data_IF_608450221737
#
_entry.id   IF_608450221737
#
_cell.length_a   1.000
_cell.length_b   1.000
_cell.length_c   1.000
_cell.angle_alpha   90.00
_cell.angle_beta   90.00
_cell.angle_gamma   90.00
#
_symmetry.space_group_name_H-M   'P 1'
#
loop_
_entity.id
_entity.type
_entity.pdbx_description
1 polymer ?
#
# COMPACT_ATOMS: atom_id res chain seq x y z
N UNK A 1 17.87 -45.61 -3.18
CA UNK A 1 18.89 -45.18 -2.34
C UNK A 1 20.38 -44.87 -2.64
N UNK A 2 20.02 -44.26 -4.42
CA UNK A 2 21.48 -43.73 -4.96
C UNK A 2 21.57 -42.50 -5.24
N UNK A 3 20.42 -41.48 -5.18
CA UNK A 3 20.06 -40.44 -5.36
C UNK A 3 20.16 -39.29 -4.37
N UNK A 4 20.10 -39.61 -3.03
CA UNK A 4 20.78 -38.70 -1.81
C UNK A 4 21.81 -38.87 -1.64
N UNK A 5 22.75 -39.32 -2.02
CA UNK A 5 24.25 -39.12 -2.34
C UNK A 5 25.13 -38.27 -3.12
N UNK A 6 24.28 -38.19 -4.34
CA UNK A 6 24.57 -36.85 -5.12
C UNK A 6 24.39 -35.15 -4.45
N UNK A 7 23.22 -35.75 -3.89
CA UNK A 7 22.52 -33.88 -4.11
C UNK A 7 23.46 -33.30 -2.37
N UNK A 8 24.45 -34.74 -1.75
CA UNK A 8 25.49 -34.34 -0.36
C UNK A 8 26.83 -33.88 -1.37
N UNK A 9 27.05 -34.50 -2.44
CA UNK A 9 27.91 -34.33 -2.49
C UNK A 9 27.97 -33.05 -3.21
N UNK A 10 27.14 -32.31 -3.73
CA UNK A 10 26.50 -31.37 -4.78
C UNK A 10 27.00 -30.20 -3.79
N UNK A 11 26.26 -30.03 -2.25
CA UNK A 11 26.10 -29.20 -1.14
C UNK A 11 27.79 -29.02 -0.56
N UNK A 12 28.46 -30.02 -0.51
CA UNK A 12 29.39 -30.13 -0.31
C UNK A 12 30.79 -28.85 -1.52
N UNK A 13 30.21 -29.76 -2.44
CA UNK A 13 31.06 -28.42 -3.46
C UNK A 13 30.89 -27.48 -3.71
N UNK A 14 29.70 -27.24 -3.13
CA UNK A 14 29.00 -25.79 -3.15
C UNK A 14 29.57 -25.12 -1.92
N UNK A 15 29.83 -25.56 -1.06
CA UNK A 15 30.26 -25.11 0.34
C UNK A 15 31.96 -24.82 0.66
N UNK A 16 32.37 -25.46 -0.04
CA UNK A 16 34.44 -25.30 -0.60
C UNK A 16 34.39 -24.06 -1.65
N UNK A 17 33.42 -24.17 -2.44
CA UNK A 17 34.02 -22.27 -3.22
C UNK A 17 33.53 -20.91 -2.53
N UNK A 18 33.01 -21.06 -1.03
CA UNK A 18 32.53 -20.02 -0.30
C UNK A 18 33.66 -19.68 0.78
N UNK A 19 34.94 -20.40 0.05
CA UNK A 19 35.79 -19.39 1.36
C UNK A 19 36.99 -18.89 0.35
N UNK A 20 36.71 -17.71 0.06
CA UNK A 20 37.16 -16.89 -0.98
C UNK A 20 36.56 -15.40 -1.17
N UNK A 21 36.69 -14.55 0.06
CA UNK A 21 36.66 -13.07 -0.04
C UNK A 21 37.96 -12.53 0.58
N UNK A 22 38.72 -12.68 -0.96
CA UNK A 22 40.15 -11.83 -1.25
C UNK A 22 39.66 -10.18 -1.25
N UNK A 23 39.53 -9.41 -0.06
CA UNK A 23 39.64 -8.22 -0.20
C UNK A 23 40.21 -7.54 -1.50
N UNK A 24 39.31 -6.68 -2.15
CA UNK A 24 39.86 -5.87 -3.26
C UNK A 24 41.00 -4.86 -2.56
N UNK A 25 42.19 -4.95 -3.15
CA UNK A 25 43.18 -3.89 -3.22
C UNK A 25 42.82 -3.01 -4.55
N UNK A 26 42.29 -1.67 -3.62
CA UNK A 26 42.83 -0.34 -4.05
C UNK A 26 43.69 0.16 -3.25
N UNK A 27 44.65 -0.11 -3.59
CA UNK A 27 46.15 0.92 -3.56
C UNK A 27 45.83 2.19 -2.81
N UNK A 28 46.21 2.08 -1.04
CA UNK A 28 46.49 3.72 -0.78
C UNK A 28 47.80 3.48 0.14
N UNK A 29 49.17 3.49 -0.36
CA UNK A 29 50.20 3.62 0.27
C UNK A 29 50.31 4.66 1.36
N UNK A 30 49.88 4.15 2.85
CA UNK A 30 50.51 4.76 3.80
C UNK A 30 51.56 4.04 4.16
N UNK A 31 52.80 4.23 4.17
CA UNK A 31 53.66 3.56 4.68
C UNK A 31 54.17 3.91 6.14
N UNK A 32 53.27 3.37 7.35
CA UNK A 32 53.43 3.63 8.63
C UNK A 32 54.75 3.35 8.99
N UNK A 33 55.97 4.30 8.76
CA UNK A 33 57.26 4.18 9.85
C UNK A 33 57.21 3.54 11.62
N UNK A 34 57.44 2.60 11.20
CA UNK A 34 56.83 2.07 12.24
C UNK A 34 58.07 2.67 13.45
N UNK A 35 57.96 3.38 13.96
CA UNK A 35 58.79 4.51 15.29
C UNK A 35 58.27 3.37 16.43
N UNK A 36 59.53 3.14 17.15
CA UNK A 36 59.36 2.05 18.27
C UNK A 36 59.18 3.50 19.36
N UNK A 37 57.73 2.90 20.04
CA UNK A 37 57.51 3.93 21.50
C UNK A 37 56.61 4.89 21.36
N UNK A 38 55.92 4.93 20.78
CA UNK A 38 54.65 6.28 20.88
C UNK A 38 53.49 5.37 21.30
N UNK A 39 52.64 5.51 22.84
CA UNK A 39 51.84 5.43 22.98
C UNK A 39 50.23 5.15 22.25
N UNK A 40 49.98 4.26 22.12
CA UNK A 40 48.44 4.07 21.25
C UNK A 40 47.52 5.64 21.29
N UNK A 41 47.60 5.86 22.87
CA UNK A 41 46.85 6.64 23.00
C UNK A 41 47.22 8.70 22.49
N UNK A 42 48.24 8.38 22.45
CA UNK A 42 48.40 10.18 21.67
C UNK A 42 48.52 10.10 19.77
N UNK A 43 47.97 8.67 19.38
CA UNK A 43 47.50 8.22 17.98
C UNK A 43 46.39 8.42 17.33
N UNK A 44 45.63 9.22 18.22
CA UNK A 44 44.17 9.27 17.96
C UNK A 44 43.81 10.72 17.58
N UNK A 45 43.52 11.30 16.85
CA UNK A 45 42.81 12.42 16.53
C UNK A 45 41.51 13.12 17.75
N UNK A 46 41.88 13.85 18.32
CA UNK A 46 40.91 14.32 19.69
C UNK A 46 42.17 15.07 20.68
N UNK A 47 43.29 14.44 20.64
CA UNK A 47 44.30 14.60 22.17
C UNK A 47 44.72 16.49 21.93
N UNK A 48 44.64 16.55 22.93
CA UNK A 48 45.51 18.30 23.10
C UNK A 48 46.58 18.31 23.63
N UNK A 49 46.90 17.21 24.70
CA UNK A 49 47.86 16.82 25.17
C UNK A 49 48.24 15.89 25.87
N UNK A 50 49.69 15.34 25.67
CA UNK A 50 49.70 13.66 25.77
C UNK A 50 51.23 13.25 26.16
N UNK A 51 51.07 12.05 26.81
CA UNK A 51 52.66 11.52 27.54
C UNK A 51 52.91 10.44 27.22
N UNK A 52 53.65 9.95 26.86
CA UNK A 52 54.39 8.37 26.10
C UNK A 52 54.04 7.19 27.69
N UNK A 53 53.79 7.96 28.33
CA UNK A 53 53.11 6.60 29.63
C UNK A 53 52.03 6.58 30.10
N UNK A 54 51.05 7.94 30.01
CA UNK A 54 49.98 8.12 30.19
C UNK A 54 48.34 8.11 29.03
N UNK A 55 49.59 8.25 27.83
CA UNK A 55 48.79 8.36 26.60
C UNK A 55 47.68 9.53 26.97
N UNK A 56 47.01 10.01 26.19
CA UNK A 56 46.07 11.42 26.54
C UNK A 56 45.84 11.80 27.21
N UNK A 57 46.47 13.28 27.96
CA UNK A 57 45.82 13.96 29.24
C UNK A 57 44.78 14.83 28.90
N UNK A 58 44.59 15.19 28.20
CA UNK A 58 43.60 16.44 27.62
C UNK A 58 42.51 15.67 26.24
N UNK A 59 41.44 16.38 26.08
CA UNK A 59 40.79 15.69 24.88
C UNK A 59 40.12 17.17 24.69
N UNK A 60 39.61 17.51 22.89
CA UNK A 60 39.55 18.74 22.38
C UNK A 60 37.75 18.81 23.45
N UNK A 61 37.00 19.90 23.14
CA UNK A 61 35.43 19.53 23.66
C UNK A 61 34.83 18.73 23.10
N UNK A 62 34.61 18.17 22.13
CA UNK A 62 33.67 17.48 21.28
C UNK A 62 34.17 16.12 21.66
N UNK A 63 35.06 15.52 22.26
CA UNK A 63 35.20 14.52 22.66
C UNK A 63 35.41 13.77 23.87
N UNK A 64 35.00 12.94 24.60
CA UNK A 64 35.11 12.13 25.76
C UNK A 64 36.63 11.54 26.10
N UNK A 65 36.88 11.49 27.52
CA UNK A 65 38.24 11.19 27.63
C UNK A 65 37.68 9.49 28.21
N UNK A 66 38.00 8.47 27.84
CA UNK A 66 38.08 6.91 28.52
C UNK A 66 39.79 7.12 28.90
N UNK A 67 39.45 5.91 30.17
CA UNK A 67 40.49 5.22 30.40
C UNK A 67 40.83 4.16 29.82
N UNK A 68 41.67 3.41 28.95
CA UNK A 68 41.63 2.08 28.84
C UNK A 68 42.95 1.32 29.45
N UNK A 69 42.19 0.41 29.84
CA UNK A 69 42.97 -0.95 30.73
C UNK A 69 44.05 -1.68 29.78
N UNK A 70 45.42 -1.32 29.41
CA UNK A 70 46.08 -2.74 29.04
C UNK A 70 46.93 -3.17 30.35
N UNK A 71 46.98 -4.33 29.86
CA UNK A 71 46.77 -5.02 31.36
C UNK A 71 47.12 -4.86 32.63
N UNK A 72 47.93 -3.72 33.30
CA UNK A 72 48.08 -3.55 34.66
C UNK A 72 48.27 -1.54 34.42
N UNK A 73 48.39 -1.29 33.23
CA UNK A 73 48.51 0.43 33.02
C UNK A 73 46.73 0.52 32.40
N UNK A 74 46.66 2.10 32.52
CA UNK A 74 45.62 2.76 32.47
C UNK A 74 46.27 4.15 31.33
N UNK A 75 45.53 4.03 30.20
CA UNK A 75 45.97 5.06 29.48
C UNK A 75 44.97 5.53 29.12
N UNK A 76 45.19 6.96 28.84
CA UNK A 76 43.84 7.81 28.32
C UNK A 76 43.94 7.75 26.84
N UNK A 77 42.22 7.90 26.51
CA UNK A 77 42.19 8.29 24.84
C UNK A 77 41.30 8.71 24.58
N UNK A 78 41.40 9.76 23.66
CA UNK A 78 39.68 10.80 23.20
C UNK A 78 39.12 9.76 21.85
N UNK A 79 37.85 10.02 22.55
CA UNK A 79 36.69 8.74 21.93
C UNK A 79 35.53 9.91 21.47
N UNK A 80 35.11 9.97 20.31
CA UNK A 80 33.87 10.77 19.66
C UNK A 80 32.65 10.16 20.62
N UNK A 81 32.47 9.19 21.72
CA UNK A 81 31.70 8.16 22.02
C UNK A 81 31.79 7.22 23.39
N UNK A 82 31.32 7.17 24.04
CA UNK A 82 32.18 6.29 24.89
C UNK A 82 31.77 4.66 24.85
N UNK A 83 32.44 3.73 25.16
CA UNK A 83 32.69 2.55 25.18
C UNK A 83 31.47 1.76 25.61
N UNK A 84 30.83 0.40 25.69
CA UNK A 84 29.95 -0.25 26.30
C UNK A 84 29.94 -0.51 27.54
N UNK A 85 29.18 -0.17 27.95
CA UNK A 85 29.62 -0.14 30.24
C UNK A 85 29.73 0.97 30.45
N UNK A 86 30.15 2.21 29.29
CA UNK A 86 30.87 3.41 30.03
C UNK A 86 29.40 4.75 29.40
N UNK A 87 29.40 5.68 30.00
CA UNK A 87 28.12 6.89 29.53
C UNK A 87 29.04 8.27 29.69
N UNK A 88 28.98 9.37 29.00
CA UNK A 88 29.49 10.45 28.66
C UNK A 88 29.07 11.48 29.65
N UNK A 89 29.93 11.95 30.51
CA UNK A 89 29.44 13.08 31.33
C UNK A 89 30.21 13.74 30.62
N UNK A 90 29.49 15.84 30.24
CA UNK A 90 30.37 16.85 30.09
C UNK A 90 30.48 17.88 31.18
N UNK A 91 31.68 18.03 31.25
CA UNK A 91 32.10 19.05 32.25
C UNK A 91 32.66 20.29 31.78
N UNK A 92 32.68 21.53 32.19
CA UNK A 92 33.30 22.38 31.48
C UNK A 92 35.08 22.27 31.06
N UNK A 93 35.68 21.69 31.84
CA UNK A 93 37.25 21.37 32.16
C UNK A 93 37.33 20.01 31.32
N UNK A 94 36.69 18.94 31.48
CA UNK A 94 37.08 17.47 31.13
C UNK A 94 35.60 16.91 30.61
N UNK A 95 35.40 16.35 30.05
CA UNK A 95 34.46 15.14 29.65
C UNK A 95 34.55 13.88 29.65
N UNK A 96 34.69 13.51 30.86
CA UNK A 96 34.63 11.68 30.91
C UNK A 96 34.00 10.58 30.70
N UNK A 97 34.13 9.73 30.08
CA UNK A 97 33.26 8.47 30.44
C UNK A 97 33.67 7.68 31.38
N UNK A 98 32.11 7.70 32.27
CA UNK A 98 32.15 7.22 33.34
C UNK A 98 31.60 5.98 33.16
N UNK A 99 32.09 5.12 34.03
CA UNK A 99 31.36 3.43 33.73
C UNK A 99 29.91 3.38 34.27
N UNK A 100 29.09 2.48 34.18
CA UNK A 100 27.94 2.31 34.51
C UNK A 100 27.48 1.37 35.50
N UNK A 101 26.93 1.55 36.04
CA UNK A 101 26.27 0.60 37.19
C UNK A 101 26.51 -1.18 37.62
N UNK A 102 26.82 -1.87 37.73
CA UNK A 102 27.12 -3.31 37.96
C UNK A 102 26.30 -4.13 37.74
N UNK A 103 25.12 -3.30 37.62
CA UNK A 103 23.94 -4.26 37.04
C UNK A 103 23.49 -3.80 35.99
N UNK A 104 24.00 -3.07 35.29
CA UNK A 104 23.78 -2.19 34.11
C UNK A 104 24.77 -2.27 33.10
N UNK A 105 24.31 -3.04 31.78
CA UNK A 105 25.01 -3.55 31.12
C UNK A 105 25.33 -2.19 29.50
N UNK A 106 24.40 -1.20 29.97
CA UNK A 106 24.66 0.46 28.73
C UNK A 106 23.83 1.20 29.65
N UNK A 107 23.82 2.86 29.95
CA UNK A 107 23.30 3.34 30.20
C UNK A 107 23.70 5.06 29.70
N UNK A 108 22.41 6.00 29.77
CA UNK A 108 22.74 6.76 29.50
C UNK A 108 23.29 7.98 30.83
N UNK A 109 23.15 7.62 32.01
CA UNK A 109 23.28 8.79 33.00
C UNK A 109 23.67 7.32 34.28
N UNK A 110 24.39 7.43 35.48
CA UNK A 110 24.93 6.75 36.55
C UNK A 110 23.75 6.13 37.04
N UNK A 111 22.28 6.65 37.00
CA UNK A 111 21.07 6.29 37.32
C UNK A 111 20.01 5.66 36.62
N UNK A 112 20.56 6.03 34.80
CA UNK A 112 19.52 5.83 33.68
C UNK A 112 20.18 4.85 33.08
N UNK A 113 19.95 3.86 33.36
CA UNK A 113 20.14 2.47 32.86
C UNK A 113 19.00 2.23 31.21
N UNK A 114 19.94 1.65 30.28
CA UNK A 114 19.02 1.07 29.06
C UNK A 114 18.87 -0.26 28.65
N UNK A 115 20.15 -0.91 29.60
CA UNK A 115 19.95 -2.21 29.30
C UNK A 115 20.34 -2.98 30.37
N UNK A 116 20.05 -3.80 31.12
CA UNK A 116 20.04 -4.84 32.39
C UNK A 116 21.13 -6.00 31.93
N UNK A 117 22.22 -5.80 32.93
CA UNK A 117 22.74 -7.91 33.00
C UNK A 117 21.72 -8.52 33.10
N UNK A 118 22.40 -9.53 32.47
CA UNK A 118 21.50 -11.31 32.63
C UNK A 118 21.72 -11.11 34.23
N UNK A 119 20.06 -11.59 34.60
CA UNK A 119 19.83 -11.62 35.91
C UNK A 119 19.26 -10.48 36.46
N UNK A 120 18.76 -9.30 36.21
CA UNK A 120 18.35 -8.22 36.40
C UNK A 120 17.59 -8.13 34.82
N UNK A 121 16.30 -7.25 35.62
CA UNK A 121 15.26 -6.06 35.18
C UNK A 121 15.13 -5.29 34.74
N UNK A 122 14.59 -4.60 34.10
CA UNK A 122 14.70 -2.96 33.42
C UNK A 122 13.23 -2.48 33.99
N UNK A 123 13.28 -1.39 35.24
CA UNK A 123 11.99 -0.77 35.61
C UNK A 123 12.48 0.83 36.11
N UNK A 124 11.97 1.36 34.58
CA UNK A 124 12.32 3.06 35.01
C UNK A 124 13.72 3.76 35.08
N UNK A 125 14.30 3.02 34.06
CA UNK A 125 15.71 3.00 34.26
C UNK A 125 16.58 2.56 34.48
N UNK A 126 16.58 1.70 35.99
CA UNK A 126 16.95 1.10 36.66
C UNK A 126 16.93 -0.66 36.82
N UNK A 127 18.01 -1.08 37.26
CA UNK A 127 17.96 -2.43 37.15
C UNK A 127 17.91 -3.28 38.20
N UNK A 128 17.20 -4.00 38.25
CA UNK A 128 16.69 -4.42 39.69
C UNK A 128 16.15 -6.57 39.47
N UNK A 129 16.85 -7.44 40.56
CA UNK A 129 16.73 -8.60 40.68
C UNK A 129 14.85 -8.78 40.68
N UNK A 130 14.37 -8.19 41.84
CA UNK A 130 12.89 -8.83 40.95
C UNK A 130 12.23 -7.31 40.95
N UNK A 131 11.15 -7.47 40.10
CA UNK A 131 10.32 -6.45 39.66
C UNK A 131 9.36 -6.21 40.89
N UNK A 132 8.62 -4.90 40.82
CA UNK A 132 7.72 -4.50 41.79
C UNK A 132 6.72 -5.12 42.02
N UNK A 133 5.23 -4.87 42.79
CA UNK A 133 4.54 -5.14 42.74
C UNK A 133 3.44 -5.44 41.57
N UNK A 134 2.47 -6.20 41.12
CA UNK A 134 1.67 -6.26 39.81
C UNK A 134 2.98 -6.70 38.49
N UNK A 135 4.01 -6.17 38.38
CA UNK A 135 4.53 -6.76 37.05
C UNK A 135 5.69 -7.90 37.24
N UNK A 136 6.04 -8.40 36.17
CA UNK A 136 6.52 -10.05 35.96
C UNK A 136 7.84 -9.59 35.23
N UNK A 137 8.96 -10.80 35.26
CA UNK A 137 10.14 -10.70 34.68
C UNK A 137 9.22 -10.92 33.41
N UNK A 138 9.84 -10.17 32.33
CA UNK A 138 10.19 -10.82 30.82
C UNK A 138 11.44 -10.88 30.67
N UNK A 139 11.97 -12.71 30.50
CA UNK A 139 13.26 -12.89 30.17
C UNK A 139 13.94 -12.48 28.90
N UNK A 140 12.58 -12.32 27.46
CA UNK A 140 13.13 -12.11 26.33
C UNK A 140 13.39 -10.48 26.24
N UNK A 141 13.32 -9.74 26.84
CA UNK A 141 13.52 -8.23 26.78
C UNK A 141 14.65 -7.72 27.90
N UNK A 142 14.36 -8.71 28.84
CA UNK A 142 15.07 -8.40 30.38
C UNK A 142 14.52 -6.85 31.21
N UNK A 143 13.45 -7.07 31.44
CA UNK A 143 12.43 -5.90 31.27
C UNK A 143 11.47 -6.36 32.60
N UNK A 144 10.90 -5.17 33.43
CA UNK A 144 9.47 -5.72 33.86
C UNK A 144 8.42 -5.14 33.54
N UNK A 145 7.70 -6.25 33.13
CA UNK A 145 6.86 -6.28 32.03
C UNK A 145 5.58 -6.53 32.73
N UNK A 146 3.66 -5.89 32.61
CA UNK A 146 2.86 -6.04 33.24
C UNK A 146 2.24 -7.66 32.87
N UNK A 147 2.12 -8.00 33.68
CA UNK A 147 1.27 -9.61 33.90
C UNK A 147 0.22 -9.17 32.63
N UNK A 148 -0.04 -10.20 31.44
CA UNK A 148 -0.53 -9.87 30.36
C UNK A 148 -1.82 -11.08 30.66
N UNK A 149 -2.96 -10.96 30.40
CA UNK A 149 -3.49 -12.21 30.09
C UNK A 149 -3.12 -13.58 28.96
N UNK A 150 -3.89 -14.66 29.42
CA UNK A 150 -3.37 -15.61 28.31
C UNK A 150 -3.18 -15.69 27.08
N UNK A 151 -4.32 -14.82 26.31
CA UNK A 151 -4.51 -14.60 25.05
C UNK A 151 -3.76 -13.09 24.15
N UNK A 152 -2.96 -12.30 25.33
CA UNK A 152 -2.24 -11.31 24.66
C UNK A 152 -0.61 -11.19 24.44
N UNK A 153 -0.01 -10.86 24.02
CA UNK A 153 1.18 -10.99 23.55
C UNK A 153 2.10 -9.86 24.71
N UNK A 154 1.70 -8.13 24.55
CA UNK A 154 1.88 -7.14 25.25
C UNK A 154 0.52 -6.74 25.75
N UNK A 155 0.43 -6.14 26.69
CA UNK A 155 -0.42 -5.62 27.55
C UNK A 155 -0.06 -3.99 28.68
N UNK A 156 -0.71 -3.14 28.46
CA UNK A 156 -0.88 -1.99 29.13
C UNK A 156 -0.54 -2.69 30.40
N UNK A 157 -1.58 -3.36 30.95
CA UNK A 157 -2.24 -3.88 32.44
C UNK A 157 -2.24 -5.19 32.39
N UNK A 158 -3.13 -5.26 32.91
CA UNK A 158 -3.46 -7.34 33.37
C UNK A 158 -4.70 -7.02 32.56
N UNK A 159 -5.74 -5.88 31.83
CA UNK A 159 -6.60 -5.89 31.45
C UNK A 159 -6.80 -5.29 30.06
N UNK A 160 -5.91 -4.89 29.26
CA UNK A 160 -6.02 -3.92 28.21
C UNK A 160 -4.85 -4.01 27.72
N UNK A 161 -4.87 -5.44 26.80
CA UNK A 161 -4.47 -5.64 25.66
C UNK A 161 -3.72 -4.68 24.58
N UNK A 162 -2.60 -4.60 23.82
CA UNK A 162 -2.54 -4.00 22.57
C UNK A 162 -2.00 -4.72 21.88
N UNK A 163 -1.42 -5.78 22.46
CA UNK A 163 -1.13 -7.02 21.18
C UNK A 163 -1.57 -8.49 21.04
N UNK A 164 -2.11 -8.76 20.39
CA UNK A 164 -3.12 -10.32 20.50
C UNK A 164 -2.25 -11.52 20.08
N UNK A 165 -1.92 -12.57 20.85
CA UNK A 165 -1.32 -13.66 20.35
C UNK A 165 -1.93 -14.14 18.93
N UNK A 166 -0.80 -14.69 18.24
CA UNK A 166 -0.76 -15.28 16.85
C UNK A 166 -2.27 -15.73 16.50
N UNK A 167 -3.38 -15.30 15.81
CA UNK A 167 -4.64 -16.36 15.34
C UNK A 167 -5.59 -15.42 15.86
N UNK A 168 -5.34 -14.65 16.82
CA UNK A 168 -6.42 -13.48 17.35
C UNK A 168 -6.44 -11.89 17.05
N UNK A 169 -7.66 -11.97 17.17
CA UNK A 169 -7.87 -10.32 16.65
C UNK A 169 -8.08 -9.01 17.56
N UNK A 170 -7.55 -8.37 18.22
CA UNK A 170 -7.73 -6.80 18.78
C UNK A 170 -8.61 -6.19 18.80
N UNK A 171 -9.74 -6.50 19.57
CA UNK A 171 -11.09 -5.34 19.92
C UNK A 171 -10.91 -4.75 21.05
N UNK A 172 -11.06 -2.95 21.56
CA UNK A 172 -11.25 -2.74 22.49
C UNK A 172 -10.32 -3.05 23.78
N UNK A 173 -9.33 -3.68 23.42
CA UNK A 173 -8.37 -3.77 24.52
C UNK A 173 -8.09 -5.62 24.97
N UNK A 174 -8.90 -6.35 24.21
CA UNK A 174 -9.11 -7.82 24.51
C UNK A 174 -9.12 -8.29 23.17
N UNK A 175 -8.56 -9.47 23.07
CA UNK A 175 -8.08 -10.35 22.55
C UNK A 175 -9.49 -11.64 22.08
N UNK A 176 -9.62 -11.62 20.73
CA UNK A 176 -11.12 -12.62 20.09
C UNK A 176 -10.83 -13.35 19.32
N UNK A 177 -11.06 -14.52 19.41
CA UNK A 177 -10.62 -15.16 18.49
C UNK A 177 -12.09 -15.63 17.48
N UNK A 178 -12.62 -15.08 17.61
CA UNK A 178 -13.89 -14.90 16.48
C UNK A 178 -14.51 -12.99 16.97
N UNK A 179 -13.98 -12.79 16.01
CA UNK A 179 -15.08 -10.68 16.34
C UNK A 179 -16.75 -10.81 16.39
N UNK A 180 -16.89 -10.41 17.81
CA UNK A 180 -18.06 -10.12 17.80
C UNK A 180 -19.18 -9.69 16.89
N UNK A 181 -20.62 -9.78 17.29
CA UNK A 181 -21.30 -9.07 16.24
C UNK A 181 -21.15 -7.78 15.66
N UNK A 182 -21.30 -7.34 14.74
CA UNK A 182 -21.49 -5.95 13.70
C UNK A 182 -19.30 -5.64 13.73
N UNK A 183 -18.59 -6.42 13.94
CA UNK A 183 -16.96 -6.30 13.68
C UNK A 183 -16.67 -7.79 12.73
N UNK A 184 -16.08 -7.79 11.96
CA UNK A 184 -15.46 -8.43 10.87
C UNK A 184 -13.38 -8.27 11.15
N UNK A 185 -12.88 -9.72 11.16
CA UNK A 185 -11.90 -9.54 11.19
C UNK A 185 -10.80 -9.32 9.87
N UNK A 186 -9.74 -7.85 10.41
CA UNK A 186 -8.82 -7.55 9.50
C UNK A 186 -7.50 -7.82 9.66
N UNK A 187 -7.11 -9.27 8.74
CA UNK A 187 -5.87 -9.95 8.79
C UNK A 187 -5.04 -9.06 8.50
N UNK A 188 -4.81 -7.62 8.45
CA UNK A 188 -3.78 -6.25 7.90
C UNK A 188 -3.58 -5.87 9.24
N UNK A 189 -4.42 -5.82 9.71
CA UNK A 189 -4.57 -5.29 11.14
C UNK A 189 -3.77 -5.98 12.92
N UNK A 190 -4.58 -7.01 12.35
CA UNK A 190 -5.14 -8.72 13.46
C UNK A 190 -6.04 -7.61 14.22
N UNK A 191 -6.88 -7.20 14.10
CA UNK A 191 -7.77 -6.00 14.96
C UNK A 191 -9.46 -6.60 14.40
N UNK A 192 -10.32 -6.62 15.24
CA UNK A 192 -11.34 -6.35 14.80
C UNK A 192 -12.13 -5.03 14.39
N UNK A 193 -12.45 -4.70 12.89
CA UNK A 193 -12.89 -3.66 12.45
C UNK A 193 -15.03 -3.65 12.31
N UNK A 194 -15.14 -2.38 12.93
CA UNK A 194 -16.97 -2.69 12.45
C UNK A 194 -17.06 -2.96 11.03
N UNK A 195 -17.88 -3.88 11.09
CA UNK A 195 -18.44 -4.05 9.74
C UNK A 195 -19.62 -2.41 9.04
N UNK A 196 -18.99 -2.93 7.75
CA UNK A 196 -19.55 -1.37 6.73
C UNK A 196 -20.80 -1.99 6.20
N UNK A 197 -21.76 -1.92 6.91
CA UNK A 197 -24.06 -2.35 5.77
C UNK A 197 -23.36 -1.14 4.77
N UNK A 198 -24.10 -1.77 3.75
CA UNK A 198 -24.82 -1.06 2.74
C UNK A 198 -25.21 0.03 2.67
N UNK A 199 -25.06 1.70 2.32
CA UNK A 199 -25.99 2.33 2.59
C UNK A 199 -26.28 3.56 1.36
N UNK A 200 -28.11 3.47 0.50
CA UNK A 200 -28.20 4.06 -0.13
C UNK A 200 -28.81 5.17 -0.09
N UNK A 201 -28.73 6.31 -1.44
CA UNK A 201 -29.44 7.51 -1.11
C UNK A 201 -30.72 7.27 -1.60
N UNK A 202 -31.35 8.86 -1.41
CA UNK A 202 -33.07 8.38 -2.12
C UNK A 202 -33.03 8.12 -3.24
N UNK A 203 -34.03 7.80 -3.74
CA UNK A 203 -34.46 7.44 -5.23
C UNK A 203 -34.84 8.87 -5.98
N UNK A 204 -34.41 8.80 -7.10
CA UNK A 204 -34.43 9.25 -8.25
C UNK A 204 -36.17 9.71 -8.88
N UNK A 205 -36.11 10.36 -9.67
CA UNK A 205 -37.56 10.82 -9.96
C UNK A 205 -37.56 9.95 -11.13
N UNK A 206 -38.59 9.32 -11.03
CA UNK A 206 -38.77 8.32 -12.40
C UNK A 206 -39.25 8.83 -13.82
N UNK A 207 -38.63 7.74 -14.52
CA UNK A 207 -38.31 7.94 -15.91
C UNK A 207 -39.84 8.41 -16.41
N UNK A 208 -39.64 8.98 -17.70
CA UNK A 208 -40.79 8.71 -18.22
C UNK A 208 -41.53 7.61 -18.92
N UNK A 209 -42.20 7.07 -18.81
CA UNK A 209 -43.20 5.74 -19.58
C UNK A 209 -42.49 5.41 -20.72
N UNK A 210 -41.87 4.48 -20.48
CA UNK A 210 -41.28 3.87 -22.29
C UNK A 210 -41.43 2.39 -22.11
N UNK A 211 -41.44 1.80 -23.52
CA UNK A 211 -41.63 0.63 -23.93
C UNK A 211 -40.72 0.24 -25.60
N UNK A 212 -39.67 -0.54 -25.13
CA UNK A 212 -38.54 -1.11 -25.85
C UNK A 212 -37.52 0.45 -26.25
N UNK A 213 -37.50 1.11 -25.51
CA UNK A 213 -36.98 2.52 -25.29
C UNK A 213 -37.27 3.61 -26.30
N UNK A 214 -38.65 3.22 -26.13
CA UNK A 214 -39.54 4.51 -27.27
C UNK A 214 -40.75 4.88 -25.75
N UNK A 215 -40.97 6.15 -26.07
CA UNK A 215 -42.11 7.14 -25.44
C UNK A 215 -43.14 7.32 -26.11
N UNK A 216 -43.44 7.17 -27.33
CA UNK A 216 -44.40 6.61 -27.79
C UNK A 216 -45.03 6.00 -29.05
N UNK A 217 -46.19 5.48 -29.72
CA UNK A 217 -47.19 4.50 -30.37
C UNK A 217 -47.48 3.45 -28.73
N UNK A 218 -46.98 3.57 -27.64
CA UNK A 218 -47.55 2.13 -27.11
C UNK A 218 -49.11 2.81 -25.79
N UNK A 219 -49.34 1.63 -25.22
CA UNK A 219 -50.47 2.39 -24.31
C UNK A 219 -49.94 1.79 -22.74
N UNK A 220 -49.22 0.84 -22.78
CA UNK A 220 -48.73 -0.01 -21.64
C UNK A 220 -47.18 0.04 -21.80
N UNK A 221 -46.54 0.88 -20.66
CA UNK A 221 -45.00 1.10 -20.52
C UNK A 221 -44.39 0.62 -19.40
N UNK A 222 -43.28 0.64 -18.78
CA UNK A 222 -42.62 0.70 -17.83
C UNK A 222 -41.78 2.75 -17.67
N UNK A 223 -41.75 2.77 -16.12
CA UNK A 223 -41.46 3.30 -15.81
C UNK A 223 -40.30 3.04 -14.90
N UNK A 224 -38.83 4.00 -14.84
CA UNK A 224 -37.79 2.97 -14.04
C UNK A 224 -37.17 4.61 -13.00
N UNK A 225 -36.90 4.03 -11.96
CA UNK A 225 -36.17 5.11 -11.16
C UNK A 225 -35.17 4.52 -10.41
N UNK A 226 -33.95 5.00 -9.92
CA UNK A 226 -33.09 4.28 -9.70
C UNK A 226 -32.14 5.44 -8.75
N UNK A 227 -31.34 4.57 -7.56
CA UNK A 227 -30.58 5.20 -6.38
C UNK A 227 -29.51 4.70 -6.62
N UNK A 228 -28.64 5.76 -5.86
CA UNK A 228 -27.35 5.58 -5.90
C UNK A 228 -26.98 5.03 -4.76
N UNK A 229 -25.41 4.34 -4.52
CA UNK A 229 -25.01 3.42 -3.49
C UNK A 229 -23.83 4.16 -2.70
N UNK A 230 -24.13 5.13 -1.64
CA UNK A 230 -23.52 6.19 -0.36
C UNK A 230 -22.64 5.35 -0.37
N UNK A 231 -22.45 4.21 0.26
CA UNK A 231 -21.58 3.42 0.97
C UNK A 231 -21.76 1.78 0.49
N UNK A 232 -20.66 1.26 -0.07
CA UNK A 232 -20.64 -0.25 -0.26
C UNK A 232 -20.64 -0.76 1.05
N UNK A 233 -21.05 -2.44 0.98
CA UNK A 233 -20.80 -3.02 1.83
C UNK A 233 -19.32 -3.65 1.78
N UNK A 234 -19.29 -4.21 3.39
CA UNK A 234 -17.79 -5.07 3.84
C UNK A 234 -18.29 -6.35 3.05
N UNK A 235 -17.25 -7.05 3.20
CA UNK A 235 -17.50 -8.76 2.74
C UNK A 235 -18.42 -9.51 3.95
N UNK A 236 -18.83 -8.98 4.96
CA UNK A 236 -19.24 -9.40 6.04
C UNK A 236 -20.74 -8.51 6.18
N UNK A 237 -21.01 -7.70 5.57
CA UNK A 237 -21.81 -6.56 6.02
C UNK A 237 -23.28 -7.06 5.21
N UNK A 238 -24.47 -6.45 5.52
CA UNK A 238 -25.62 -6.32 4.56
C UNK A 238 -25.66 -6.05 3.11
N UNK A 239 -26.05 -7.04 2.30
CA UNK A 239 -25.80 -5.95 0.73
C UNK A 239 -26.48 -5.21 0.56
N UNK A 240 -27.06 -4.93 -0.42
CA UNK A 240 -27.75 -3.45 -1.12
C UNK A 240 -29.12 -3.75 -1.31
N UNK A 241 -30.00 -3.05 -0.45
CA UNK A 241 -31.87 -2.79 -0.86
C UNK A 241 -31.53 -2.65 -2.44
N UNK A 242 -32.78 -2.88 -3.13
CA UNK A 242 -32.72 -3.02 -4.36
C UNK A 242 -32.40 -1.74 -4.73
N UNK A 243 -31.68 -1.41 -5.98
CA UNK A 243 -31.30 0.02 -6.50
C UNK A 243 -31.58 0.01 -7.53
N UNK A 244 -32.58 -0.48 -8.46
CA UNK A 244 -33.56 0.10 -9.01
C UNK A 244 -35.07 -0.42 -9.20
N UNK A 245 -36.05 0.28 -9.66
CA UNK A 245 -37.46 -0.26 -9.31
C UNK A 245 -37.82 -0.04 -10.36
N UNK A 246 -39.20 -0.31 -11.58
CA UNK A 246 -39.60 -0.61 -12.68
C UNK A 246 -40.82 -0.66 -12.25
N UNK A 247 -41.79 -0.07 -12.53
CA UNK A 247 -43.19 0.09 -12.44
C UNK A 247 -44.22 0.22 -13.63
N UNK A 248 -45.38 -0.56 -13.71
CA UNK A 248 -45.80 -0.28 -15.23
C UNK A 248 -46.53 1.37 -14.80
N UNK A 249 -46.44 1.62 -16.29
CA UNK A 249 -47.56 3.29 -16.39
C UNK A 249 -48.37 2.78 -17.91
N UNK A 250 -49.42 3.69 -17.90
CA UNK A 250 -50.17 3.98 -19.28
C UNK A 250 -50.30 5.17 -19.38
N UNK A 251 -50.50 5.58 -20.57
CA UNK A 251 -49.90 6.62 -21.29
C UNK A 251 -51.16 6.48 -22.71
N UNK A 252 -51.79 7.76 -22.84
CA UNK A 252 -52.38 8.41 -24.38
C UNK A 252 -51.57 7.36 -25.06
N UNK A 253 -51.67 6.67 -26.56
CA UNK A 253 -51.38 6.26 -27.67
C UNK A 253 -50.69 7.87 -28.31
N UNK A 254 -49.52 8.03 -28.79
CA UNK A 254 -49.52 9.78 -29.45
C UNK A 254 -48.63 9.20 -30.37
N UNK A 255 -48.44 9.48 -31.35
CA UNK A 255 -47.88 9.19 -32.60
C UNK A 255 -46.34 9.84 -32.74
N UNK A 256 -45.27 9.64 -32.59
CA UNK A 256 -43.90 9.65 -32.61
C UNK A 256 -43.66 11.19 -33.84
N UNK A 257 -43.22 12.47 -33.07
CA UNK A 257 -42.77 12.96 -33.54
C UNK A 257 -41.61 12.83 -35.02
N UNK A 258 -42.11 12.90 -36.12
CA UNK A 258 -41.16 12.45 -37.40
C UNK A 258 -40.97 11.27 -38.19
N UNK A 259 -42.70 11.13 -37.87
CA UNK A 259 -42.95 9.74 -38.89
C UNK A 259 -42.80 9.47 -40.45
N UNK A 260 -42.07 8.86 -40.58
CA UNK A 260 -41.87 8.76 -42.48
C UNK A 260 -42.38 8.41 -43.26
N UNK A 261 -44.23 8.79 -42.72
CA UNK A 261 -45.34 8.02 -43.67
C UNK A 261 -45.33 9.02 -45.27
N UNK A 262 -45.25 10.47 -45.20
CA UNK A 262 -45.18 11.47 -45.93
C UNK A 262 -43.77 11.05 -47.02
N UNK A 263 -42.62 10.86 -46.58
CA UNK A 263 -42.21 10.59 -47.60
C UNK A 263 -42.16 9.44 -48.60
N UNK A 264 -42.73 8.23 -47.92
CA UNK A 264 -43.12 6.67 -48.98
C UNK A 264 -44.44 7.23 -50.02
N UNK A 265 -45.39 8.40 -49.60
CA UNK A 265 -46.25 9.07 -50.30
C UNK A 265 -46.44 9.77 -51.36
N UNK A 266 -44.74 10.75 -50.90
CA UNK A 266 -44.50 11.99 -52.11
C UNK A 266 -43.59 11.17 -52.87
N UNK A 267 -42.88 10.20 -52.08
CA UNK A 267 -42.08 9.05 -53.70
C UNK A 267 -42.74 8.92 -54.47
N UNK A 268 -44.15 7.77 -54.02
CA UNK A 268 -45.06 7.39 -54.91
C UNK A 268 -45.69 8.23 -55.67
N UNK A 269 -46.09 9.59 -55.28
CA UNK A 269 -46.55 10.67 -56.24
C UNK A 269 -45.53 10.97 -57.33
N UNK A 270 -44.23 11.67 -56.87
CA UNK A 270 -42.92 11.57 -57.35
C UNK A 270 -42.66 10.80 -58.95
N UNK A 271 -42.49 9.16 -58.27
CA UNK A 271 -42.66 8.26 -59.61
C UNK A 271 -43.55 7.89 -60.63
N UNK A 272 -45.59 8.47 -59.46
CA UNK A 272 -45.85 8.40 -60.99
C UNK A 272 -45.64 9.05 -61.64
N UNK A 273 -45.60 10.09 -61.45
CA UNK A 273 -45.55 12.11 -62.66
C UNK A 273 -43.95 11.41 -63.45
N UNK A 274 -42.93 10.88 -62.71
CA UNK A 274 -41.99 10.39 -63.75
C UNK A 274 -42.46 9.62 -64.94
N UNK A 275 -43.43 8.39 -64.69
CA UNK A 275 -43.87 7.68 -65.29
C UNK A 275 -44.63 8.13 -66.32
N UNK A 276 -45.73 9.28 -66.25
CA UNK A 276 -46.15 9.96 -66.74
C UNK A 276 -45.66 11.01 -67.90
N UNK A 277 -44.84 11.53 -67.31
CA UNK A 277 -43.59 12.00 -68.28
C UNK A 277 -43.00 11.47 -68.87
N UNK A 278 -42.17 10.31 -69.29
CA UNK A 278 -41.37 9.20 -69.51
C UNK A 278 -42.53 8.89 -70.86
N UNK A 279 -43.81 8.32 -70.28
CA UNK A 279 -45.16 8.14 -71.76
C UNK A 279 -44.93 9.26 -72.39
N UNK A 280 -45.44 10.17 -72.26
CA UNK A 280 -45.62 11.11 -72.72
C UNK A 280 -44.39 11.60 -74.03
N UNK A 281 -42.96 11.55 -73.47
CA UNK A 281 -41.63 11.41 -74.20
C UNK A 281 -42.02 10.86 -75.65
N UNK A 282 -42.11 9.15 -74.92
CA UNK A 282 -42.33 8.24 -75.45
C UNK A 282 -43.70 8.56 -76.99
N UNK A 283 -44.69 9.08 -76.57
CA UNK A 283 -45.41 9.23 -77.71
C UNK A 283 -45.06 10.28 -77.95
N UNK A 284 -44.75 11.25 -78.07
CA UNK A 284 -44.05 12.21 -78.81
C UNK A 284 -42.98 11.73 -80.18
N UNK A 285 -42.59 11.09 -79.41
CA UNK A 285 -41.33 10.25 -80.26
C UNK A 285 -41.71 9.46 -80.96
N UNK A 286 -43.12 8.60 -81.07
CA UNK A 286 -43.89 7.92 -82.20
C UNK A 286 -44.55 8.97 -82.75
N UNK A 287 -44.58 9.39 -82.67
CA UNK A 287 -45.43 10.80 -83.45
C UNK A 287 -44.52 11.22 -84.51
N UNK A 288 -43.44 11.50 -84.08
CA UNK A 288 -42.17 12.14 -84.47
C UNK A 288 -41.50 10.99 -85.99
N UNK A 289 -42.18 10.02 -85.07
CA UNK A 289 -41.47 8.55 -86.18
C UNK A 289 -42.79 8.34 -87.18
N UNK A 290 -43.87 8.40 -87.18
CA UNK A 290 -45.23 8.90 -88.17
C UNK A 290 -45.10 9.88 -88.99
N UNK A 291 -44.51 10.83 -88.23
CA UNK A 291 -44.41 12.00 -89.40
C UNK A 291 -43.21 12.21 -90.60
N UNK A 292 -42.51 11.07 -89.89
CA UNK A 292 -41.04 10.75 -90.70
C UNK A 292 -41.26 9.52 -92.04
N UNK A 293 -42.61 8.92 -91.46
CA UNK A 293 -42.92 7.79 -92.65
C UNK A 293 -43.71 8.14 -93.56
N UNK A 294 -44.71 9.51 -93.44
CA UNK A 294 -45.51 10.11 -94.30
C UNK A 294 -45.07 10.91 -95.17
N UNK A 295 -43.55 11.60 -95.09
CA UNK A 295 -42.83 12.34 -95.61
C UNK A 295 -41.81 11.61 -97.05
N UNK A 296 -42.08 10.31 -96.89
CA UNK A 296 -41.29 9.31 -97.84
C UNK A 296 -41.77 8.86 -99.00
N UNK A 297 -43.60 9.18 -99.17
CA UNK A 297 -44.64 8.88 -100.71
C UNK A 297 -44.17 9.65 -101.64
N UNK A 298 -43.29 9.74 -102.63
CA UNK A 298 -43.67 10.58 -104.00
C UNK A 298 -44.98 10.30 -104.96
N UNK A 299 -45.74 11.27 -105.01
CA UNK A 299 -46.81 11.49 -105.86
C UNK A 299 -45.53 10.75 -107.81
N UNK A 300 -46.81 9.67 -108.27
CA UNK A 300 -46.30 9.52 -109.61
C UNK A 300 -48.36 9.60 -110.37
N UNK A 301 -47.84 10.49 -111.22
CA UNK A 301 -48.82 10.60 -112.29
C UNK A 301 -49.43 9.98 -113.36
N UNK A 302 -50.23 9.39 -113.94
CA UNK A 302 -50.21 8.31 -114.97
C UNK A 302 -49.96 8.61 -116.07
N UNK A 303 -48.96 8.26 -116.63
CA UNK A 303 -49.07 8.26 -118.62
C UNK A 303 -49.33 6.81 -119.30
N UNK A 304 -49.93 7.03 -120.39
CA UNK A 304 -51.01 6.26 -121.06
C UNK A 304 -49.86 4.95 -121.35
#
# INVERSE_FOLDING_TARGET
>A
MQLHLISFVLIILHCMDYTGCQQHSSSRHWQHKQISGVSSGCQQGGCLTCSDYNGCLSCKPRFFMHLERIGMKQIGVCVTSCPPGFYGTRFPERSPCTKCRSECDSCFAKNFCTRCRAGFYLHLGKCQETCPEGLVRNEAQRECAPKCPADCESCVNSETCTRCRQGLYLLSGRCHHVCPDDFEPSDKLMECTPQVHCEVGEWSEWSPCSRSGRTCRFKRGQETRTRQVLRYPSPFGNPCPEISEIKECLVKRRKCPGGRRNERKEQRIRNRKDKETQNGRRERKRERERERDTASTPSLLPLR
#
